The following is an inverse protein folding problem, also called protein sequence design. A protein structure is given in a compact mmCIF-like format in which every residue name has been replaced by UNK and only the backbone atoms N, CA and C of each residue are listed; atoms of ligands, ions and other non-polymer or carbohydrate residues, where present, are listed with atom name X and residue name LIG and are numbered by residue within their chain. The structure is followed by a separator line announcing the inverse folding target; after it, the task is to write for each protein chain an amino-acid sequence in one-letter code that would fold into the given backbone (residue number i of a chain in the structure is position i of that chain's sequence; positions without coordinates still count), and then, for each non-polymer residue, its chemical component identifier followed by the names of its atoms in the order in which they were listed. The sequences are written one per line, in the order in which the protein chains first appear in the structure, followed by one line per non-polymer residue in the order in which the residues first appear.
data_IF_431979519847
#
_entry.id   IF_431979519847
#
_cell.length_a   1.000
_cell.length_b   1.000
_cell.length_c   1.000
_cell.angle_alpha   90.00
_cell.angle_beta   90.00
_cell.angle_gamma   90.00
#
_symmetry.space_group_name_H-M   'P 1'
#
loop_
_entity.id
_entity.type
_entity.pdbx_description
1 polymer ?
#
# COMPACT_ATOMS: atom_id res chain seq x y z
N UNK A 1 27.68 -4.16 5.51
CA UNK A 1 27.23 -2.93 6.19
C UNK A 1 25.71 -2.45 6.47
N UNK A 2 25.06 -2.95 6.78
CA UNK A 2 23.49 -2.98 6.57
C UNK A 2 23.33 -1.44 7.51
N UNK A 3 24.10 -1.02 8.60
CA UNK A 3 23.82 -0.41 9.67
C UNK A 3 24.32 1.28 9.63
N UNK A 4 25.02 1.60 8.33
CA UNK A 4 25.25 2.73 7.60
C UNK A 4 23.97 3.19 6.80
N UNK A 5 23.55 2.92 6.14
CA UNK A 5 22.24 2.97 5.07
C UNK A 5 21.25 3.12 6.19
N UNK A 6 20.84 2.55 7.06
CA UNK A 6 19.80 2.89 8.25
C UNK A 6 20.04 3.81 8.76
N UNK A 7 21.10 4.29 9.25
CA UNK A 7 21.79 5.52 10.00
C UNK A 7 21.51 7.15 8.87
N UNK A 8 21.90 6.88 7.73
CA UNK A 8 21.55 7.49 6.71
C UNK A 8 20.35 7.88 6.35
N UNK A 9 19.41 6.60 6.27
CA UNK A 9 17.79 7.39 5.94
C UNK A 9 17.22 7.58 7.27
N UNK A 10 17.35 7.40 8.06
CA UNK A 10 17.10 7.98 9.61
C UNK A 10 17.41 9.72 9.75
N UNK A 11 18.63 9.98 9.78
CA UNK A 11 19.06 11.56 9.31
C UNK A 11 18.34 11.87 8.34
N UNK A 12 17.86 11.62 7.02
CA UNK A 12 17.22 11.86 5.81
C UNK A 12 15.86 12.06 6.21
N UNK A 13 15.53 11.45 7.07
CA UNK A 13 14.10 11.30 7.35
C UNK A 13 13.78 12.37 8.25
N UNK A 14 15.06 12.25 9.44
CA UNK A 14 14.37 12.94 10.24
C UNK A 14 14.84 14.53 9.70
N UNK A 15 15.74 14.79 9.10
CA UNK A 15 16.01 16.04 8.58
C UNK A 15 14.91 16.77 7.93
N UNK A 16 14.17 15.94 7.09
CA UNK A 16 12.76 16.14 6.25
C UNK A 16 11.95 16.49 7.27
N UNK A 17 11.62 15.84 8.57
CA UNK A 17 10.70 16.31 9.41
C UNK A 17 11.24 17.32 10.44
N UNK A 18 12.78 17.79 10.92
CA UNK A 18 13.07 18.58 11.00
C UNK A 18 13.12 20.09 10.42
N UNK A 19 12.84 20.25 8.86
CA UNK A 19 12.66 20.76 7.33
C UNK A 19 11.50 21.45 7.29
N UNK A 20 10.62 20.45 8.08
CA UNK A 20 9.05 20.68 8.18
C UNK A 20 8.39 20.03 6.78
N UNK A 21 9.22 19.22 5.57
CA UNK A 21 8.95 18.78 4.41
C UNK A 21 8.16 17.78 4.63
N UNK A 22 7.55 16.92 5.92
CA UNK A 22 6.67 16.03 6.09
C UNK A 22 5.40 15.81 5.15
N UNK A 23 4.99 16.72 5.34
CA UNK A 23 3.53 17.18 4.77
C UNK A 23 3.90 16.84 3.01
N UNK A 24 4.88 17.56 2.43
CA UNK A 24 5.04 16.95 1.08
C UNK A 24 5.63 15.78 0.73
N UNK A 25 6.44 15.24 1.34
CA UNK A 25 6.80 13.26 1.45
C UNK A 25 5.28 12.27 1.86
N UNK A 26 4.57 12.84 2.75
CA UNK A 26 3.62 12.22 2.94
C UNK A 26 2.28 12.72 1.52
N UNK A 27 2.34 13.50 1.14
CA UNK A 27 1.11 14.04 0.33
C UNK A 27 1.50 12.99 -1.10
N UNK A 28 2.83 13.44 -1.45
CA UNK A 28 3.94 12.62 -2.55
C UNK A 28 3.50 11.12 -2.32
N UNK A 29 3.86 10.45 -1.66
CA UNK A 29 3.71 9.02 -1.16
C UNK A 29 2.12 8.44 -1.24
N UNK A 30 1.13 9.50 -0.96
CA UNK A 30 -0.35 9.08 -1.02
C UNK A 30 -0.50 8.85 -2.29
N UNK A 31 0.35 9.87 -3.07
CA UNK A 31 -0.60 10.17 -4.55
C UNK A 31 0.41 8.87 -5.69
N UNK A 32 1.37 8.62 -4.98
CA UNK A 32 2.17 7.37 -5.81
C UNK A 32 1.59 6.10 -5.52
N UNK A 33 1.25 5.87 -4.22
CA UNK A 33 0.51 4.42 -4.08
C UNK A 33 -0.50 4.53 -4.41
N UNK A 34 -1.44 6.03 -4.62
CA UNK A 34 -2.46 5.60 -5.04
C UNK A 34 -2.11 5.28 -6.81
N UNK A 35 -1.54 5.68 -7.14
CA UNK A 35 -1.20 5.76 -9.11
C UNK A 35 -0.92 4.08 -9.16
N UNK A 36 -0.16 3.66 -8.44
CA UNK A 36 0.35 2.03 -8.64
C UNK A 36 -1.02 1.20 -8.56
N UNK A 37 -2.00 1.61 -7.17
CA UNK A 37 -3.07 0.92 -6.94
C UNK A 37 -3.73 1.77 -8.01
N UNK A 38 -4.00 2.40 -8.53
CA UNK A 38 -4.81 2.78 -9.59
C UNK A 38 -4.96 2.17 -10.97
N UNK A 39 -3.68 1.69 -10.99
CA UNK A 39 -3.28 1.00 -12.42
C UNK A 39 -3.66 -0.44 -12.06
N UNK A 40 -3.18 -1.14 -11.17
CA UNK A 40 -3.61 -2.52 -10.41
C UNK A 40 -4.85 -2.66 -10.55
N UNK A 41 -6.14 -1.51 -10.05
CA UNK A 41 -7.86 -1.46 -10.15
C UNK A 41 -8.14 -1.56 -10.61
N UNK A 42 -7.83 -0.53 -12.06
CA UNK A 42 -7.97 -0.41 -13.25
C UNK A 42 -8.18 -1.49 -14.37
N UNK A 43 -7.47 -2.59 -14.60
CA UNK A 43 -6.57 -3.58 -15.18
C UNK A 43 -8.01 -5.06 -15.05
N UNK A 44 -7.56 -4.76 -13.05
CA UNK A 44 -8.20 -5.96 -12.59
C UNK A 44 -9.88 -5.97 -12.45
N UNK A 45 -10.73 -4.80 -12.44
CA UNK A 45 -11.95 -4.56 -12.64
C UNK A 45 -12.51 -4.53 -14.18
N UNK A 46 -11.17 -4.16 -15.16
CA UNK A 46 -11.30 -4.77 -16.45
C UNK A 46 -11.70 -6.48 -17.10
N UNK A 47 -10.94 -6.64 -15.91
CA UNK A 47 -11.00 -8.45 -16.12
C UNK A 47 -12.36 -8.74 -15.51
N UNK A 48 -12.46 -7.98 -14.79
CA UNK A 48 -14.27 -8.59 -14.05
C UNK A 48 -15.13 -8.04 -15.18
N UNK A 49 -14.82 -7.34 -16.35
CA UNK A 49 -15.92 -6.90 -17.08
C UNK A 49 -16.89 -5.44 -16.71
N UNK A 50 -16.40 -4.97 -15.68
CA UNK A 50 -17.05 -3.28 -15.54
C UNK A 50 -18.83 -3.22 -15.11
N UNK A 51 -18.95 -5.02 -14.52
CA UNK A 51 -20.30 -5.03 -14.50
C UNK A 51 -21.28 -4.31 -13.75
N UNK A 52 -20.68 -3.46 -13.07
CA UNK A 52 -21.64 -2.38 -11.95
C UNK A 52 -20.71 -1.25 -12.25
N UNK A 53 -22.08 -0.17 -12.33
CA UNK A 53 -21.41 1.25 -12.67
C UNK A 53 -20.36 1.99 -11.28
N UNK A 54 -20.60 1.64 -10.48
CA UNK A 54 -19.57 1.89 -8.95
C UNK A 54 -17.87 1.16 -9.41
N UNK A 55 -17.87 -0.05 -10.06
CA UNK A 55 -16.07 -0.24 -10.66
C UNK A 55 -15.80 0.40 -11.28
N UNK A 56 -16.40 1.82 -11.74
CA UNK A 56 -16.11 3.28 -12.43
C UNK A 56 -14.75 3.94 -11.15
N UNK A 57 -16.16 3.98 -9.86
CA UNK A 57 -15.44 5.30 -9.08
C UNK A 57 -13.79 4.81 -8.48
N UNK A 58 -13.17 3.67 -8.09
CA UNK A 58 -12.10 3.84 -7.40
C UNK A 58 -11.27 3.79 -8.55
N UNK A 59 -11.43 3.80 -10.35
CA UNK A 59 -10.76 4.62 -11.05
C UNK A 59 -10.56 6.19 -10.79
N UNK A 60 -11.60 6.44 -10.95
CA UNK A 60 -11.52 7.96 -10.71
C UNK A 60 -10.72 8.47 -9.68
N UNK A 61 -11.23 8.43 -8.72
CA UNK A 61 -10.67 8.47 -7.09
C UNK A 61 -9.14 8.15 -7.02
N UNK A 62 -8.59 6.55 -7.75
CA UNK A 62 -7.02 6.19 -7.66
C UNK A 62 -6.21 7.85 -8.42
N UNK A 63 -6.95 7.95 -9.37
CA UNK A 63 -6.56 9.18 -10.54
C UNK A 63 -6.82 10.77 -9.33
N UNK A 64 -7.59 10.64 -9.07
CA UNK A 64 -8.03 12.36 -8.48
C UNK A 64 -6.91 12.38 -7.42
N UNK A 65 -6.90 11.35 -6.28
CA UNK A 65 -5.87 11.11 -5.07
C UNK A 65 -4.24 11.41 -5.77
N UNK A 66 -3.78 10.71 -6.87
CA UNK A 66 -2.73 10.73 -7.03
C UNK A 66 -2.49 12.40 -7.72
N UNK A 67 -2.89 12.80 -8.25
CA UNK A 67 -3.09 14.32 -8.85
C UNK A 67 -2.90 14.78 -8.07
N UNK A 68 -3.83 14.95 -7.34
CA UNK A 68 -3.82 15.68 -5.70
C UNK A 68 -2.27 15.77 -4.50
N UNK A 69 -1.86 14.10 -4.91
CA UNK A 69 -0.87 14.14 -3.83
C UNK A 69 0.32 14.90 -4.57
N UNK A 70 0.44 14.38 -5.75
CA UNK A 70 1.80 14.95 -6.44
C UNK A 70 1.29 16.43 -6.74
N UNK A 71 0.22 17.07 -6.79
CA UNK A 71 -0.15 18.76 -6.84
C UNK A 71 0.15 19.61 -5.34
N UNK A 72 0.22 18.54 -4.04
CA UNK A 72 0.31 19.08 -2.54
C UNK A 72 1.78 18.85 -1.86
N UNK A 73 2.17 18.00 -3.17
CA UNK A 73 3.22 17.89 -2.81
C UNK A 73 4.50 19.46 -3.62
N UNK A 74 3.96 19.52 -4.43
CA UNK A 74 4.23 21.13 -5.01
C UNK A 74 3.58 22.18 -4.32
N UNK A 75 2.53 22.59 -3.76
CA UNK A 75 2.15 23.31 -3.52
C UNK A 75 0.96 23.59 -2.72
N UNK A 76 1.88 23.61 -1.35
CA UNK A 76 1.62 23.41 -0.05
C UNK A 76 -0.10 23.63 0.77
N UNK A 77 -0.87 24.80 -0.44
CA UNK A 77 -2.02 24.85 -0.09
C UNK A 77 -2.75 24.15 -0.39
N UNK A 78 -2.56 23.35 -1.53
CA UNK A 78 -3.06 21.89 -1.95
C UNK A 78 -3.44 21.10 -1.11
N UNK A 79 -2.44 20.91 -0.45
CA UNK A 79 -2.61 20.05 1.09
C UNK A 79 -3.44 20.48 1.97
N UNK A 80 -4.15 21.46 2.16
CA UNK A 80 -4.96 21.95 3.09
C UNK A 80 -6.40 21.88 2.45
N UNK A 81 -6.73 21.98 0.84
CA UNK A 81 -8.11 22.40 0.73
C UNK A 81 -8.23 21.26 -0.06
N UNK A 82 -7.30 20.89 -1.03
CA UNK A 82 -7.82 19.75 -2.34
C UNK A 82 -7.39 18.55 -1.60
N UNK A 83 -6.35 18.23 -1.38
CA UNK A 83 -5.52 16.69 -0.20
C UNK A 83 -6.61 16.32 0.12
N UNK A 84 -7.27 16.73 1.41
CA UNK A 84 -8.35 16.06 2.47
C UNK A 84 -9.41 15.67 1.94
N UNK A 85 -9.98 16.68 1.08
CA UNK A 85 -11.22 16.37 0.67
C UNK A 85 -11.46 15.03 -0.37
N UNK A 86 -10.30 14.89 -1.34
CA UNK A 86 -9.80 13.82 -2.33
C UNK A 86 -9.94 12.69 -1.39
N UNK A 87 -9.06 12.75 -0.63
CA UNK A 87 -8.61 11.75 0.44
C UNK A 87 -10.00 11.00 1.23
N UNK A 88 -10.56 12.16 1.99
CA UNK A 88 -11.85 11.30 2.34
C UNK A 88 -12.83 11.07 1.34
N UNK A 89 -13.28 11.75 0.71
CA UNK A 89 -13.83 10.84 -1.04
C UNK A 89 -13.41 9.41 -1.10
N UNK A 90 -12.51 9.43 -1.26
CA UNK A 90 -11.47 7.88 -1.60
C UNK A 90 -11.80 7.42 -0.83
N UNK A 91 -11.34 7.37 0.80
CA UNK A 91 -11.48 6.84 1.95
C UNK A 91 -12.93 6.19 1.67
N UNK A 92 -14.11 6.98 1.44
CA UNK A 92 -15.57 6.52 1.63
C UNK A 92 -15.60 5.28 0.61
N UNK A 93 -15.25 5.89 -0.61
CA UNK A 93 -15.01 5.16 -1.92
C UNK A 93 -14.28 3.41 -1.63
N UNK A 94 -13.36 3.54 -0.92
CA UNK A 94 -12.69 2.33 -0.30
C UNK A 94 -13.52 1.59 0.28
N UNK A 95 -14.44 2.16 1.50
CA UNK A 95 -15.58 1.47 1.92
C UNK A 95 -16.44 1.17 1.66
N UNK A 96 -16.67 1.70 0.77
CA UNK A 96 -18.17 1.33 0.15
C UNK A 96 -17.67 -0.40 -0.99
N UNK A 97 -16.03 0.02 -1.49
CA UNK A 97 -16.18 -1.28 -2.85
C UNK A 97 -15.66 -2.32 -1.48
N UNK A 98 -15.04 -2.40 -0.21
CA UNK A 98 -14.91 -3.22 0.25
C UNK A 98 -16.09 -4.08 0.59
N UNK A 99 -17.08 -2.95 1.25
CA UNK A 99 -18.42 -4.16 1.43
C UNK A 99 -18.94 -4.61 0.16
N UNK A 100 -18.92 -4.13 -0.96
CA UNK A 100 -19.58 -4.87 -2.35
C UNK A 100 -18.34 -6.00 -2.75
N UNK A 101 -16.86 -6.11 -1.74
CA UNK A 101 -16.48 -6.59 -2.30
C UNK A 101 -16.63 -8.36 -1.50
N UNK A 102 -16.70 -7.94 0.07
CA UNK A 102 -17.29 -8.83 1.23
C UNK A 102 -18.87 -9.38 0.78
N UNK A 103 -19.75 -8.51 -0.12
CA UNK A 103 -20.75 -9.04 -0.34
C UNK A 103 -20.89 -9.94 -1.82
N UNK A 104 -20.18 -9.59 -3.01
CA UNK A 104 -19.47 -10.66 -4.27
C UNK A 104 -18.85 -11.75 -3.78
N UNK A 105 -18.23 -11.85 -3.00
CA UNK A 105 -17.56 -13.02 -2.10
C UNK A 105 -19.07 -14.02 -1.87
N UNK A 106 -19.47 -13.32 -0.91
CA UNK A 106 -20.62 -13.94 -0.66
C UNK A 106 -21.33 -14.70 -1.40
N UNK A 107 -22.05 -14.01 -2.52
CA UNK A 107 -23.12 -14.27 -3.69
C UNK A 107 -22.35 -14.88 -4.74
N UNK A 108 -20.97 -15.43 -4.44
CA UNK A 108 -20.37 -17.17 -5.41
C UNK A 108 -21.05 -18.23 -4.93
N UNK A 109 -21.33 -19.24 -5.74
CA UNK A 109 -21.84 -20.76 -5.41
C UNK A 109 -21.56 -20.71 -4.24
N UNK A 110 -22.12 -21.39 -3.49
CA UNK A 110 -22.25 -22.10 -1.90
C UNK A 110 -21.84 -21.03 -0.81
N UNK A 111 -22.19 -19.81 -1.18
CA UNK A 111 -21.64 -19.04 -0.33
C UNK A 111 -20.37 -18.56 0.45
N UNK A 112 -20.60 -18.47 2.13
CA UNK A 112 -19.67 -18.31 3.07
C UNK A 112 -19.39 -19.86 3.45
N UNK A 113 -20.15 -21.15 2.93
CA UNK A 113 -20.03 -22.42 3.35
C UNK A 113 -18.44 -22.35 2.82
N UNK A 114 -17.94 -22.48 0.98
CA UNK A 114 -16.83 -22.24 0.08
C UNK A 114 -16.24 -21.01 0.82
N UNK A 115 -15.75 -20.71 1.39
CA UNK A 115 -15.45 -19.52 1.80
C UNK A 115 -13.71 -19.73 1.06
N UNK A 116 -13.09 -20.74 0.89
CA UNK A 116 -11.54 -20.61 0.63
C UNK A 116 -11.97 -20.64 -0.81
N UNK A 117 -12.49 -21.49 -1.52
CA UNK A 117 -12.51 -21.26 -3.19
C UNK A 117 -13.39 -19.59 -3.85
N UNK A 118 -14.00 -18.90 -2.43
CA UNK A 118 -15.06 -17.70 -2.74
C UNK A 118 -13.65 -16.63 -2.85
N UNK A 119 -13.16 -16.58 -1.55
CA UNK A 119 -12.10 -15.98 -1.40
C UNK A 119 -10.98 -15.84 -2.88
N UNK A 120 -10.65 -16.88 -2.68
CA UNK A 120 -9.74 -17.19 -4.46
C UNK A 120 -10.54 -16.23 -5.58
N UNK A 121 -11.43 -16.99 -6.04
CA UNK A 121 -11.95 -16.87 -7.19
C UNK A 121 -13.08 -15.57 -7.11
N UNK A 122 -13.34 -14.90 -5.90
CA UNK A 122 -13.93 -13.30 -5.86
C UNK A 122 -12.93 -12.59 -6.01
N UNK A 123 -13.81 -11.55 -5.66
CA UNK A 123 -13.42 -10.01 -5.79
C UNK A 123 -12.34 -9.87 -4.95
N UNK A 124 -11.58 -9.30 -4.76
CA UNK A 124 -9.83 -8.92 -4.09
C UNK A 124 -10.49 -8.40 -2.41
N UNK A 125 -10.50 -9.27 -1.39
CA UNK A 125 -11.13 -8.73 -0.37
C UNK A 125 -11.00 -7.77 0.59
N UNK A 126 -9.51 -7.38 0.15
CA UNK A 126 -8.51 -6.24 0.91
C UNK A 126 -7.85 -5.35 -0.19
N UNK A 127 -7.90 -5.34 -0.92
CA UNK A 127 -7.61 -4.22 -1.70
C UNK A 127 -8.74 -3.23 -2.18
N UNK A 128 -9.51 -3.17 -1.62
CA UNK A 128 -10.01 -1.87 -1.45
C UNK A 128 -9.88 -0.87 -0.29
N UNK A 129 -9.11 -1.73 0.96
CA UNK A 129 -8.63 -0.96 2.21
C UNK A 129 -7.20 -0.75 1.93
N UNK A 130 -5.95 -1.78 0.93
CA UNK A 130 -4.68 -1.63 0.70
C UNK A 130 -4.97 -0.03 -0.09
N UNK A 131 -5.84 0.41 -1.40
CA UNK A 131 -6.18 1.74 -1.37
C UNK A 131 -6.80 2.74 -0.25
N UNK A 132 -7.45 2.59 0.32
CA UNK A 132 -8.17 3.40 2.01
C UNK A 132 -6.84 3.71 2.53
N UNK A 133 -5.14 2.78 2.56
CA UNK A 133 -4.38 3.64 3.27
C UNK A 133 -3.65 4.70 2.60
N UNK A 134 -3.89 4.51 1.08
CA UNK A 134 -2.91 5.76 0.32
C UNK A 134 -3.73 6.57 0.89
N UNK A 135 -5.39 6.74 0.76
CA UNK A 135 -6.38 7.92 1.26
C UNK A 135 -5.90 8.31 2.53
N UNK A 136 -5.51 7.18 3.30
CA UNK A 136 -5.32 7.76 4.79
C UNK A 136 -4.27 8.49 5.25
N UNK A 137 -2.62 8.01 4.04
CA UNK A 137 -1.76 8.93 3.90
C UNK A 137 -1.93 10.17 3.68
N UNK A 138 -3.24 10.61 2.59
CA UNK A 138 -3.45 11.86 1.99
C UNK A 138 -4.30 12.74 3.37
N UNK A 139 -5.07 11.96 4.28
CA UNK A 139 -5.77 12.71 5.23
C UNK A 139 -4.68 13.01 6.25
N UNK A 140 -3.75 12.10 6.80
CA UNK A 140 -2.81 12.50 7.55
C UNK A 140 -1.39 13.55 7.82
N UNK A 141 -1.07 13.67 5.97
CA UNK A 141 -0.54 14.92 5.03
C UNK A 141 -0.70 16.26 5.51
N UNK A 142 -2.52 16.27 4.97
CA UNK A 142 -3.23 17.30 5.18
C UNK A 142 -3.38 18.00 6.74
N UNK A 143 -3.35 16.78 7.65
CA UNK A 143 -3.37 17.57 9.50
C UNK A 143 -1.60 18.04 9.38
N UNK A 144 -0.46 17.87 8.92
CA UNK A 144 0.27 18.65 9.28
C UNK A 144 0.76 20.05 8.49
N UNK A 145 1.23 20.60 9.82
CA UNK A 145 1.41 21.91 9.39
C UNK A 145 2.54 21.68 8.16
N UNK A 146 2.28 22.90 7.02
CA UNK A 146 3.21 22.85 5.58
C UNK A 146 4.08 24.23 6.26
N UNK A 147 5.47 24.00 5.29
CA UNK A 147 6.63 24.49 5.65
C UNK A 147 6.75 26.02 5.67
N UNK A 148 7.10 26.44 6.94
CA UNK A 148 7.66 27.93 7.25
C UNK A 148 7.27 28.38 7.99
N UNK A 149 7.53 27.57 9.28
CA UNK A 149 7.85 27.53 11.27
C UNK A 149 9.38 26.92 11.03
N UNK A 150 10.12 27.97 11.55
CA UNK A 150 11.00 27.96 11.70
C UNK A 150 11.67 26.82 13.42
N UNK A 151 10.36 26.44 14.00
CA UNK A 151 10.34 25.35 15.22
C UNK A 151 10.68 24.39 14.97
N UNK A 152 11.43 23.32 15.93
CA UNK A 152 11.49 22.09 15.98
C UNK A 152 10.21 21.43 15.89
N UNK A 153 10.51 20.15 14.65
CA UNK A 153 8.93 19.62 15.22
C UNK A 153 8.36 19.29 16.52
N UNK A 154 7.46 19.53 17.69
CA UNK A 154 6.86 19.29 18.83
C UNK A 154 6.85 18.00 18.70
N UNK A 155 7.96 16.96 19.90
CA UNK A 155 8.32 15.16 20.37
C UNK A 155 7.10 14.97 19.79
N UNK A 156 5.40 15.49 20.61
CA UNK A 156 4.34 14.96 20.20
C UNK A 156 3.63 14.59 18.86
N UNK A 157 4.19 15.53 18.01
CA UNK A 157 3.91 15.38 17.19
C UNK A 157 4.51 14.11 16.00
N UNK A 158 5.96 14.28 16.47
CA UNK A 158 6.97 13.24 15.89
C UNK A 158 6.10 11.94 16.33
N UNK A 159 5.80 11.43 17.23
CA UNK A 159 5.52 10.66 18.09
C UNK A 159 3.91 10.22 17.75
N UNK A 160 3.14 11.19 17.14
CA UNK A 160 1.79 10.87 16.56
C UNK A 160 2.30 10.24 15.02
N UNK A 161 3.18 10.81 14.23
CA UNK A 161 3.08 10.53 12.87
C UNK A 161 3.68 8.85 13.18
N UNK A 162 4.64 8.81 13.75
CA UNK A 162 5.43 7.50 13.86
C UNK A 162 4.13 6.37 14.30
N UNK A 163 3.12 6.85 15.03
CA UNK A 163 2.07 5.55 15.37
C UNK A 163 1.33 5.63 14.21
N UNK A 164 1.11 6.46 13.31
CA UNK A 164 -0.36 6.78 12.22
C UNK A 164 0.52 6.05 11.44
N UNK A 165 2.04 5.68 10.77
CA UNK A 165 2.67 5.50 9.81
C UNK A 165 3.03 3.56 10.66
N UNK A 166 3.26 3.32 12.08
CA UNK A 166 2.90 1.58 12.41
C UNK A 166 1.20 1.43 11.72
N UNK A 167 1.01 2.12 12.40
CA UNK A 167 -0.62 1.18 11.81
C UNK A 167 -1.09 1.01 10.51
N UNK A 168 -0.63 2.22 9.82
CA UNK A 168 -0.74 2.28 8.46
C UNK A 168 0.23 0.84 7.78
N UNK A 169 1.81 0.53 8.11
CA UNK A 169 2.64 -0.84 8.17
C UNK A 169 1.71 -1.68 8.45
N UNK A 170 1.03 -1.97 9.12
CA UNK A 170 0.73 -3.28 10.39
C UNK A 170 -0.89 -3.20 9.16
N UNK A 171 -1.48 -2.84 9.29
CA UNK A 171 -2.83 -2.88 8.58
C UNK A 171 -2.75 -3.21 7.27
N UNK A 172 -1.68 -2.37 6.30
CA UNK A 172 -1.20 -2.82 4.77
C UNK A 172 -0.69 -3.68 4.47
N UNK A 173 0.19 -4.13 5.61
CA UNK A 173 0.69 -5.65 5.55
C UNK A 173 -0.01 -7.05 6.18
N UNK A 174 -0.86 -6.48 6.85
CA UNK A 174 -1.47 -8.10 6.62
C UNK A 174 -2.66 -8.39 5.47
N UNK A 175 -3.47 -7.08 5.19
CA UNK A 175 -4.47 -7.11 4.02
C UNK A 175 -3.57 -7.74 2.62
N UNK A 176 -2.05 -6.89 2.44
CA UNK A 176 -1.35 -7.57 1.26
C UNK A 176 -0.86 -8.97 1.31
N UNK A 177 -0.88 -9.52 3.00
CA UNK A 177 -0.53 -10.68 2.91
C UNK A 177 -1.60 -11.41 2.85
N UNK A 178 -2.92 -11.37 3.33
CA UNK A 178 -4.23 -11.78 2.89
C UNK A 178 -3.89 -11.88 1.91
N UNK A 179 -4.36 -11.29 0.80
CA UNK A 179 -4.27 -10.89 -0.88
C UNK A 179 -3.44 -12.21 -1.52
N UNK A 180 -2.02 -12.06 -1.23
CA UNK A 180 -1.55 -12.90 -1.23
C UNK A 180 -1.42 -14.27 -1.09
N UNK A 181 -2.22 -14.95 0.41
CA UNK A 181 -2.56 -15.61 0.41
C UNK A 181 -2.77 -16.23 -0.44
N UNK A 182 -4.84 -16.27 -0.68
CA UNK A 182 -5.53 -16.74 -1.12
C UNK A 182 -5.52 -16.37 -3.09
N UNK A 183 -4.46 -15.53 -3.04
CA UNK A 183 -3.79 -15.60 -4.71
C UNK A 183 -2.50 -16.58 -5.57
N UNK A 184 -1.99 -16.86 -4.26
CA UNK A 184 -0.62 -17.69 -4.33
C UNK A 184 -1.30 -19.38 -4.58
N UNK A 185 -2.43 -19.27 -3.43
CA UNK A 185 -3.52 -20.75 -3.60
C UNK A 185 -4.33 -21.05 -4.68
N UNK A 186 -4.31 -19.88 -5.45
CA UNK A 186 -4.84 -20.30 -7.18
C UNK A 186 -4.13 -20.84 -7.51
N UNK A 187 -2.78 -21.02 -7.46
CA UNK A 187 -1.83 -21.68 -8.35
C UNK A 187 -0.74 -22.53 -7.12
N UNK A 188 -1.36 -23.15 -6.35
CA UNK A 188 -1.04 -24.11 -5.27
C UNK A 188 0.51 -24.00 -5.07
N UNK A 189 0.63 -22.95 -4.44
CA UNK A 189 1.73 -22.15 -3.62
C UNK A 189 3.32 -23.01 -4.84
N UNK A 190 3.14 -22.93 -6.32
CA UNK A 190 3.60 -23.94 -7.05
C UNK A 190 5.30 -23.73 -6.61
N UNK A 191 6.01 -22.16 -6.57
CA UNK A 191 6.92 -21.76 -5.84
C UNK A 191 7.01 -21.67 -4.77
N UNK A 192 8.34 -21.69 -3.74
CA UNK A 192 8.29 -21.63 -2.85
C UNK A 192 8.67 -20.14 -2.49
N UNK A 193 8.87 -19.65 -2.90
CA UNK A 193 9.08 -18.05 -2.59
C UNK A 193 7.56 -17.54 -2.76
N UNK A 194 6.24 -18.05 -2.97
CA UNK A 194 5.27 -17.61 -2.55
C UNK A 194 4.44 -17.31 -1.26
N UNK A 195 5.51 -18.38 -0.28
CA UNK A 195 5.07 -18.15 0.80
C UNK A 195 5.81 -17.68 1.63
N UNK A 196 7.03 -16.56 1.16
CA UNK A 196 7.50 -15.67 1.77
C UNK A 196 6.70 -14.24 2.23
N UNK A 197 5.91 -13.71 1.55
CA UNK A 197 4.78 -12.55 1.41
C UNK A 197 3.92 -13.18 2.74
N UNK A 198 4.11 -14.40 2.63
CA UNK A 198 2.89 -14.94 4.11
C UNK A 198 3.46 -14.83 5.20
N UNK A 199 4.24 -14.91 5.51
CA UNK A 199 5.78 -15.31 6.74
C UNK A 199 6.00 -13.89 7.13
N UNK A 200 6.14 -13.03 6.05
CA UNK A 200 6.84 -11.57 6.33
C UNK A 200 5.76 -10.24 6.65
N UNK A 201 4.49 -10.52 6.18
CA UNK A 201 3.62 -9.90 6.30
C UNK A 201 2.84 -9.52 7.99
N UNK A 202 2.62 -10.96 8.42
CA UNK A 202 1.56 -11.02 9.67
C UNK A 202 3.31 -10.49 10.44
N UNK A 203 4.97 -10.81 10.44
CA UNK A 203 5.43 -10.98 11.39
C UNK A 203 5.71 -9.16 11.39
N UNK A 204 5.74 -8.65 9.73
CA UNK A 204 6.12 -7.00 10.12
C UNK A 204 4.69 -6.53 10.50
N UNK A 205 3.88 -6.71 10.64
CA UNK A 205 2.62 -6.30 11.21
C UNK A 205 2.94 -6.49 13.10
N UNK A 206 3.08 -7.63 13.07
CA UNK A 206 3.47 -7.61 14.40
C UNK A 206 4.29 -6.79 15.22
N UNK A 207 5.23 -6.50 14.58
CA UNK A 207 6.43 -5.40 14.81
C UNK A 207 5.65 -4.07 14.83
N UNK A 208 5.41 -3.45 13.93
CA UNK A 208 4.40 -2.34 13.60
C UNK A 208 3.60 -1.99 14.80
N UNK A 209 2.61 -2.99 15.02
CA UNK A 209 1.89 -3.28 16.37
C UNK A 209 2.43 -3.09 17.88
N UNK A 210 3.56 -3.73 17.79
CA UNK A 210 4.16 -3.96 18.77
C UNK A 210 4.95 -2.24 19.33
N UNK A 211 3.68 -1.69 20.68
CA UNK A 211 4.77 -0.75 21.55
C UNK A 211 6.02 -1.09 22.19
N UNK A 212 6.27 -2.21 22.64
CA UNK A 212 7.52 -2.73 23.35
C UNK A 212 8.26 -3.32 22.18
N UNK A 213 9.41 -3.90 21.98
CA UNK A 213 9.88 -4.82 21.23
C UNK A 213 10.98 -4.40 20.60
N UNK A 214 12.21 -5.43 20.38
CA UNK A 214 13.67 -4.74 20.22
C UNK A 214 13.90 -3.67 19.11
N UNK A 215 13.94 -3.07 19.03
CA UNK A 215 14.25 -1.70 18.17
C UNK A 215 14.54 -1.38 16.65
N UNK A 216 15.88 -2.90 16.86
CA UNK A 216 15.48 -3.40 15.35
C UNK A 216 15.03 -4.20 14.51
N UNK A 217 13.83 -4.76 15.23
CA UNK A 217 12.91 -5.82 14.47
C UNK A 217 11.83 -5.02 13.46
N UNK A 218 11.26 -3.92 13.79
CA UNK A 218 10.68 -3.21 12.95
C UNK A 218 11.60 -2.91 11.48
N UNK A 219 12.82 -2.43 11.44
CA UNK A 219 13.31 -1.85 10.37
C UNK A 219 14.12 -3.48 9.54
N UNK A 220 14.38 -4.23 10.44
CA UNK A 220 14.82 -5.95 9.66
C UNK A 220 13.74 -5.95 8.64
N UNK A 221 12.22 -6.13 9.52
CA UNK A 221 11.23 -6.50 8.79
C UNK A 221 10.77 -5.52 7.65
N UNK A 222 10.78 -4.56 7.87
CA UNK A 222 10.78 -3.90 6.70
C UNK A 222 11.44 -3.96 5.55
N UNK A 223 13.00 -3.67 5.50
CA UNK A 223 13.66 -4.17 4.75
C UNK A 223 13.27 -5.60 4.29
N UNK A 224 12.88 -6.43 4.87
CA UNK A 224 12.53 -7.75 4.06
C UNK A 224 11.69 -7.79 3.28
N UNK A 225 10.57 -7.03 4.08
CA UNK A 225 9.19 -6.59 2.98
C UNK A 225 9.41 -5.90 1.66
N UNK A 226 10.56 -4.98 1.83
CA UNK A 226 10.82 -4.11 0.75
C UNK A 226 11.38 -5.15 -0.39
N UNK A 227 12.81 -6.00 0.24
CA UNK A 227 13.12 -7.24 -0.66
C UNK A 227 12.42 -8.40 -1.29
N UNK A 228 11.58 -8.50 -0.79
CA UNK A 228 10.40 -9.42 -0.65
C UNK A 228 9.84 -8.83 -1.96
N UNK A 229 9.32 -7.69 -2.11
CA UNK A 229 8.42 -7.18 -2.82
C UNK A 229 8.97 -6.75 -4.28
N UNK A 230 10.25 -6.54 -3.90
CA UNK A 230 11.02 -6.18 -4.97
C UNK A 230 11.61 -7.56 -5.95
N UNK A 231 11.81 -8.48 -5.19
CA UNK A 231 12.26 -9.81 -5.89
C UNK A 231 11.15 -10.64 -6.63
N UNK A 232 9.36 -10.03 -5.85
CA UNK A 232 8.56 -10.98 -6.20
C UNK A 232 8.07 -9.94 -7.61
N UNK A 233 8.21 -8.67 -7.48
CA UNK A 233 7.95 -7.82 -8.84
C UNK A 233 8.51 -8.51 -9.92
N UNK A 234 9.77 -9.09 -9.39
CA UNK A 234 10.71 -9.75 -10.59
C UNK A 234 10.30 -10.84 -11.05
N UNK A 235 9.80 -11.47 -10.39
CA UNK A 235 9.00 -13.05 -10.59
C UNK A 235 7.28 -12.59 -11.26
N UNK A 236 6.95 -11.85 -10.99
CA UNK A 236 6.01 -11.47 -11.62
C UNK A 236 5.74 -11.17 -12.82
N UNK A 237 7.03 -9.94 -13.16
CA UNK A 237 7.11 -9.57 -14.49
C UNK A 237 7.66 -10.79 -15.11
N UNK A 238 8.58 -11.33 -14.92
CA UNK A 238 9.23 -12.55 -15.68
C UNK A 238 7.83 -14.18 -16.07
N UNK A 239 7.24 -13.89 -14.82
CA UNK A 239 5.71 -14.76 -15.14
C UNK A 239 4.68 -14.09 -16.70
N UNK A 240 5.00 -12.73 -16.42
CA UNK A 240 4.37 -12.38 -17.22
C UNK A 240 4.82 -12.56 -18.84
N UNK A 241 6.53 -12.12 -18.89
CA UNK A 241 6.83 -12.33 -20.03
C UNK A 241 7.25 -13.97 -20.89
N UNK A 242 7.01 -14.71 -19.99
CA UNK A 242 6.71 -16.26 -19.92
C UNK A 242 5.45 -16.76 -20.29
N UNK A 243 4.62 -15.76 -20.50
CA UNK A 243 3.17 -16.59 -21.18
C UNK A 243 3.30 -16.37 -22.37
N UNK A 244 2.57 -17.62 -23.34
CA UNK A 244 2.56 -17.26 -24.56
C UNK A 244 2.77 -15.96 -25.53
N UNK A 245 3.30 -15.70 -26.47
CA UNK A 245 3.53 -14.86 -27.04
C UNK A 245 4.33 -13.47 -26.69
N UNK A 246 4.83 -13.98 -25.20
CA UNK A 246 5.87 -12.93 -25.15
C UNK A 246 5.61 -11.32 -24.81
N UNK A 247 6.35 -10.96 -25.39
CA UNK A 247 6.51 -9.26 -25.38
C UNK A 247 5.42 -9.04 -26.43
N UNK A 248 5.33 -9.68 -27.36
CA UNK A 248 4.47 -9.27 -28.30
C UNK A 248 2.73 -9.10 -27.97
N UNK A 249 2.41 -10.24 -27.03
CA UNK A 249 1.11 -9.83 -26.38
C UNK A 249 1.80 -9.82 -24.66
N UNK A 250 2.10 -8.40 -24.87
CA UNK A 250 2.25 -7.69 -22.96
C UNK A 250 1.21 -7.25 -22.40
N UNK A 251 0.44 -6.37 -23.12
CA UNK A 251 -0.90 -6.07 -23.06
C UNK A 251 -1.85 -7.34 -21.96
N UNK A 252 -2.21 -8.52 -23.21
CA UNK A 252 -2.73 -9.36 -22.98
C UNK A 252 -2.44 -10.22 -21.49
N UNK A 253 -0.99 -10.35 -21.42
CA UNK A 253 -0.22 -11.16 -20.81
C UNK A 253 -0.61 -9.83 -19.17
N UNK A 254 0.40 -9.05 -19.10
CA UNK A 254 -0.78 -8.33 -17.85
C UNK A 254 -2.12 -8.53 -17.68
N UNK A 255 -2.69 -8.35 -18.31
CA UNK A 255 -4.64 -8.37 -17.98
C UNK A 255 -4.89 -10.41 -17.32
N UNK A 256 -4.13 -11.01 -17.94
CA UNK A 256 -4.77 -12.40 -17.62
C UNK A 256 -3.07 -12.87 -17.12
N UNK A 257 -2.23 -12.14 -16.61
CA UNK A 257 -1.05 -12.66 -15.85
C UNK A 257 -1.00 -12.45 -14.29
N UNK A 258 -0.32 -12.93 -13.73
CA UNK A 258 0.51 -12.36 -12.25
C UNK A 258 0.01 -10.98 -12.27
N UNK A 259 -0.52 -10.32 -10.95
CA UNK A 259 -0.88 -8.98 -10.85
C UNK A 259 0.65 -8.21 -10.72
N UNK A 260 0.88 -7.69 -11.80
CA UNK A 260 2.46 -7.19 -11.58
C UNK A 260 2.57 -6.16 -10.46
N UNK A 261 1.97 -5.11 -10.44
CA UNK A 261 2.37 -4.57 -8.81
C UNK A 261 1.87 -4.97 -7.60
N UNK A 262 1.17 -5.82 -7.24
CA UNK A 262 1.02 -6.01 -6.04
C UNK A 262 2.22 -6.40 -5.22
N UNK A 263 3.19 -7.13 -5.40
CA UNK A 263 4.15 -6.78 -5.05
C UNK A 263 5.33 -5.81 -4.64
N UNK A 264 5.20 -4.55 -5.34
CA UNK A 264 5.64 -3.43 -5.06
C UNK A 264 4.78 -2.88 -3.92
N UNK A 265 3.06 -2.83 -3.91
CA UNK A 265 2.40 -2.64 -2.72
C UNK A 265 2.66 -2.89 -1.73
N UNK A 266 2.96 -4.19 -1.47
CA UNK A 266 3.99 -4.91 -0.41
C UNK A 266 5.06 -3.85 0.19
N UNK A 267 5.62 -3.90 -0.71
CA UNK A 267 7.44 -3.42 -0.49
C UNK A 267 6.73 -2.14 -0.13
N UNK A 268 5.87 -1.27 -0.33
CA UNK A 268 5.24 0.24 0.57
C UNK A 268 5.19 -0.11 1.68
N UNK A 269 4.51 -1.45 2.03
CA UNK A 269 4.26 -1.45 3.80
C UNK A 269 5.40 -1.66 4.08
N UNK A 270 6.71 -2.38 3.76
CA UNK A 270 8.07 -1.90 4.46
C UNK A 270 8.55 -0.80 4.83
N UNK A 271 8.71 -0.05 3.23
CA UNK A 271 8.72 1.84 3.32
C UNK A 271 8.09 2.40 4.31
N UNK A 272 6.92 2.28 4.70
CA UNK A 272 6.17 3.13 5.28
C UNK A 272 6.89 2.62 7.11
N UNK A 273 6.97 1.18 7.60
CA UNK A 273 7.47 0.65 8.66
C UNK A 273 9.19 1.49 8.92
N UNK A 274 9.83 1.54 7.71
CA UNK A 274 10.87 2.21 7.59
C UNK A 274 11.07 3.61 7.86
N UNK A 275 10.11 4.41 7.54
CA UNK A 275 9.88 5.42 7.79
C UNK A 275 9.38 5.46 9.16
N UNK A 276 8.66 4.75 9.80
CA UNK A 276 8.13 4.75 11.22
C UNK A 276 9.53 4.55 12.08
N UNK A 277 10.16 3.89 11.75
CA UNK A 277 11.68 3.27 12.69
C UNK A 277 12.23 4.81 12.66
N UNK A 278 12.38 5.63 11.90
CA UNK A 278 13.28 6.90 11.47
C UNK A 278 12.78 7.92 12.40
N UNK A 279 11.24 7.96 12.89
CA UNK A 279 10.57 8.80 13.33
C UNK A 279 10.29 8.73 14.85
N UNK A 280 11.20 7.38 14.86
CA UNK A 280 11.25 6.45 16.88
C UNK A 280 12.07 7.70 16.91
N UNK A 281 11.43 8.28 18.25
CA UNK A 281 12.77 8.81 19.28
C UNK A 281 13.54 7.60 19.69
N UNK A 282 15.18 8.28 20.29
CA UNK A 282 16.06 7.63 20.86
C UNK A 282 15.35 6.76 22.58
#
# INVERSE_FOLDING_TARGET
MPGATLRELETAVVAEAEAGRMQRSLALLAGLTSGLSGLEVGYMHYRAGFGQRIMWTPIVMTQALQAAGIAAAIQPKLARTLLPAVSALTAVDCATGWFFHIRGIARKPGGWRLIVPNLAMGPPLFAPLLLGISAYLGILAARLQPEFSSASVPAGLRESIERHLCLATGIAALCSGGEALYSHHKNNFRYWVQWTPIAVAPALAAAAFARRGPRWLLPALSVAAMADGAAGFGYHARGILRRPGGHKHLIYNILYGPPVLAPLLFAACGFFGLLATALRGK
#
